data_IF_916561154183
#
_entry.id   IF_916561154183
#
_cell.length_a   1.000
_cell.length_b   1.000
_cell.length_c   1.000
_cell.angle_alpha   90.00
_cell.angle_beta   90.00
_cell.angle_gamma   90.00
#
_symmetry.space_group_name_H-M   'P 1'
#
loop_
_entity.id
_entity.type
_entity.pdbx_description
1 polymer ?
#
# COMPACT_ATOMS: atom_id res chain seq x y z
N UNK A 1 4.65 37.16 7.83
CA UNK A 1 4.34 35.96 6.95
C UNK A 1 5.42 35.22 6.33
N UNK A 2 5.49 34.45 6.70
CA UNK A 2 7.11 33.26 6.22
C UNK A 2 5.85 32.12 5.25
N UNK A 3 6.33 32.29 3.59
CA UNK A 3 5.62 31.19 3.02
C UNK A 3 6.51 29.97 3.55
N UNK A 4 5.71 28.43 3.63
CA UNK A 4 6.57 27.27 3.60
C UNK A 4 5.78 26.59 2.19
N UNK A 5 6.71 26.71 1.57
CA UNK A 5 5.83 25.55 0.68
C UNK A 5 6.61 24.04 0.31
N UNK A 6 5.77 23.77 1.45
CA UNK A 6 5.43 22.25 1.46
C UNK A 6 5.50 21.47 0.31
N UNK A 7 5.89 21.18 -0.65
CA UNK A 7 5.48 20.17 -1.56
C UNK A 7 4.47 19.09 -1.28
N UNK A 8 3.38 19.30 -1.76
CA UNK A 8 2.34 18.40 -1.37
C UNK A 8 2.97 17.12 -1.89
N UNK A 9 3.46 16.30 -1.60
CA UNK A 9 3.47 14.75 -1.54
C UNK A 9 2.37 14.75 -1.40
N UNK A 10 1.81 13.70 -3.30
CA UNK A 10 0.64 13.23 -3.34
C UNK A 10 0.85 12.17 -1.74
N UNK A 11 0.30 11.95 -1.06
CA UNK A 11 0.36 10.78 -0.08
C UNK A 11 -0.50 9.59 -0.65
N UNK A 12 -0.32 9.00 -1.22
CA UNK A 12 -0.86 8.08 -2.12
C UNK A 12 -2.23 7.33 -0.86
N UNK A 13 -2.98 6.60 -0.97
CA UNK A 13 -3.59 6.26 0.13
C UNK A 13 -4.23 4.60 -0.77
N UNK A 14 -4.43 3.91 0.06
CA UNK A 14 -4.45 2.28 0.33
C UNK A 14 -5.66 2.14 -0.40
N UNK A 15 -6.39 3.07 -0.64
CA UNK A 15 -8.14 2.89 -1.63
C UNK A 15 -7.57 3.10 -2.96
N UNK A 16 -6.25 3.71 -3.16
CA UNK A 16 -5.87 4.04 -4.58
C UNK A 16 -5.05 3.02 -5.29
N UNK A 17 -5.14 2.02 -4.59
CA UNK A 17 -4.43 0.63 -4.97
C UNK A 17 -5.94 0.10 -6.04
N UNK A 18 -5.13 -0.68 -7.09
CA UNK A 18 -5.92 -1.60 -8.20
C UNK A 18 -6.07 -2.98 -7.65
N UNK A 19 -6.70 -3.05 -6.66
CA UNK A 19 -7.41 -4.44 -6.08
C UNK A 19 -8.36 -4.45 -5.58
N UNK A 20 -8.97 -5.57 -5.34
CA UNK A 20 -10.42 -6.05 -5.28
C UNK A 20 -10.43 -4.83 -3.57
N UNK A 21 -11.85 -4.31 -3.24
CA UNK A 21 -12.19 -3.60 -2.66
C UNK A 21 -11.94 -4.18 -0.96
N UNK A 22 -12.23 -5.57 -1.04
CA UNK A 22 -12.26 -6.75 0.26
C UNK A 22 -10.41 -6.24 0.87
N UNK A 23 -10.08 -6.21 -0.14
CA UNK A 23 -8.18 -6.45 0.31
C UNK A 23 -7.65 -4.81 1.02
N UNK A 24 -8.80 -4.01 -0.08
CA UNK A 24 -8.28 -2.66 0.46
C UNK A 24 -8.99 -2.34 2.02
N UNK A 25 -10.00 -2.65 1.99
CA UNK A 25 -10.50 -2.51 3.73
C UNK A 25 -9.28 -3.18 4.44
N UNK A 26 -9.28 -4.68 4.28
CA UNK A 26 -8.64 -5.64 4.63
C UNK A 26 -7.05 -4.66 5.34
N UNK A 27 -6.63 -4.39 4.40
CA UNK A 27 -5.23 -3.65 4.20
C UNK A 27 -5.18 -2.13 5.72
N UNK A 28 -6.54 -1.27 5.22
CA UNK A 28 -6.85 -0.89 6.15
C UNK A 28 -6.92 -0.49 7.52
N UNK A 29 -7.58 -1.40 8.13
CA UNK A 29 -8.20 -2.42 9.13
C UNK A 29 -6.88 -2.89 10.25
N UNK A 30 -5.89 -3.28 9.13
CA UNK A 30 -4.67 -3.66 9.78
C UNK A 30 -3.11 -2.54 9.93
N UNK A 31 -3.70 -1.46 9.47
CA UNK A 31 -2.78 -0.37 9.16
C UNK A 31 -1.63 -0.32 8.65
N UNK A 32 -1.75 -0.75 7.31
CA UNK A 32 -1.43 -0.68 6.05
C UNK A 32 -0.94 0.44 5.17
N UNK A 33 0.03 0.99 5.43
CA UNK A 33 0.11 1.87 3.96
C UNK A 33 1.18 1.55 3.09
N UNK A 34 0.82 2.18 1.84
CA UNK A 34 1.97 2.46 0.87
C UNK A 34 3.09 1.92 0.95
N UNK A 35 4.14 3.10 1.79
CA UNK A 35 5.35 2.69 1.71
C UNK A 35 5.67 1.49 2.71
N UNK A 36 4.33 1.10 3.79
CA UNK A 36 4.42 -0.10 4.40
C UNK A 36 4.56 -1.77 3.59
N UNK A 37 3.94 -1.55 2.91
CA UNK A 37 3.50 -2.77 2.00
C UNK A 37 5.06 -2.47 0.96
N UNK A 38 5.52 -1.44 0.37
CA UNK A 38 6.93 -1.30 -0.56
C UNK A 38 7.95 -1.83 0.04
N UNK A 39 8.16 -1.50 1.24
CA UNK A 39 9.46 -1.70 2.11
C UNK A 39 9.42 -3.15 3.25
N UNK A 40 8.35 -4.04 2.47
CA UNK A 40 7.96 -4.93 2.98
C UNK A 40 8.43 -6.22 1.48
N UNK A 41 8.68 -7.39 1.69
CA UNK A 41 8.86 -8.60 1.13
C UNK A 41 7.63 -9.14 0.73
N UNK A 42 7.18 -9.68 -0.43
CA UNK A 42 6.12 -10.37 -0.98
C UNK A 42 5.89 -11.50 0.06
N UNK A 43 6.74 -11.93 0.51
CA UNK A 43 6.58 -13.39 1.49
C UNK A 43 6.05 -12.65 2.93
N UNK A 44 7.09 -11.73 3.38
CA UNK A 44 6.13 -11.35 4.44
C UNK A 44 5.15 -10.47 4.73
N UNK A 45 4.33 -10.21 3.88
CA UNK A 45 2.98 -9.29 3.23
C UNK A 45 2.28 -10.68 2.94
N UNK A 46 2.42 -11.81 2.21
CA UNK A 46 1.61 -12.53 2.69
C UNK A 46 1.33 -13.99 3.89
N UNK A 47 2.34 -13.84 4.78
CA UNK A 47 2.74 -14.27 6.20
C UNK A 47 1.68 -13.48 6.89
N UNK A 48 1.90 -11.85 6.96
CA UNK A 48 1.64 -11.22 8.06
C UNK A 48 0.33 -11.04 7.37
N UNK A 49 -0.38 -11.03 6.12
CA UNK A 49 -1.74 -10.89 6.27
C UNK A 49 -2.87 -12.23 5.95
N UNK A 50 -2.05 -13.17 5.95
CA UNK A 50 -2.48 -14.62 6.15
C UNK A 50 -3.42 -15.00 4.37
N UNK A 51 -2.14 -14.58 3.77
CA UNK A 51 -2.98 -14.96 2.22
C UNK A 51 -1.71 -15.34 1.58
N UNK A 52 -2.28 -16.04 0.09
CA UNK A 52 -1.33 -16.59 -0.65
C UNK A 52 -0.01 -15.34 -1.51
N UNK A 53 0.75 -16.34 -1.69
CA UNK A 53 2.10 -15.30 -2.10
C UNK A 53 1.62 -14.77 -3.27
N UNK A 54 0.45 -14.92 -4.09
CA UNK A 54 -0.04 -14.70 -5.52
C UNK A 54 -0.89 -13.52 -4.80
N UNK A 55 -1.70 -13.50 -4.25
CA UNK A 55 -2.33 -12.46 -3.68
C UNK A 55 -1.09 -11.02 -2.72
N UNK A 56 -0.14 -11.29 -2.15
CA UNK A 56 0.24 -10.55 -1.38
C UNK A 56 1.09 -9.82 -3.10
N UNK A 57 1.79 -10.37 -3.78
CA UNK A 57 2.30 -10.15 -5.55
C UNK A 57 1.39 -9.07 -5.82
N UNK A 58 0.03 -9.30 -6.20
CA UNK A 58 -0.79 -8.60 -6.58
C UNK A 58 -0.78 -7.06 -5.97
N UNK A 59 -1.12 -7.22 -4.52
CA UNK A 59 -0.90 -5.98 -3.38
C UNK A 59 0.35 -4.68 -3.25
N UNK A 60 1.18 -5.94 -3.71
CA UNK A 60 2.93 -5.22 -4.09
C UNK A 60 2.82 -4.35 -5.29
N UNK A 61 2.33 -5.13 -6.40
CA UNK A 61 2.48 -4.71 -7.83
C UNK A 61 1.30 -3.22 -8.07
N UNK A 62 0.25 -3.37 -7.61
CA UNK A 62 -0.50 -2.23 -7.21
C UNK A 62 0.08 -1.06 -6.41
N UNK A 63 0.49 -1.47 -5.24
CA UNK A 63 1.44 -0.40 -4.53
C UNK A 63 2.91 0.34 -5.19
N UNK A 64 3.06 -0.22 -5.87
CA UNK A 64 4.41 0.16 -6.81
C UNK A 64 4.47 0.92 -8.06
N UNK A 65 2.63 0.62 -8.83
CA UNK A 65 2.41 0.92 -9.75
C UNK A 65 1.21 2.49 -9.22
N UNK A 66 1.20 2.40 -8.37
CA UNK A 66 0.11 3.89 -7.29
C UNK A 66 1.77 5.04 -7.12
N UNK A 67 2.77 4.00 -6.51
CA UNK A 67 3.41 4.87 -5.94
C UNK A 67 4.99 5.59 -7.47
N UNK A 68 4.32 5.34 -8.54
CA UNK A 68 5.52 5.48 -9.87
C UNK A 68 4.89 6.92 -10.50
#
# INVERSE_FOLDING_TARGET
>A
MAQSLVGKEKKHDIYDLSIADGIKEMLTIRGFTIDKILNSTISNLAETLQIDDYVALLIYNSAKKTSS
#
